data_IF_379542163665
#
_entry.id   IF_379542163665
#
_cell.length_a   1.000
_cell.length_b   1.000
_cell.length_c   1.000
_cell.angle_alpha   90.00
_cell.angle_beta   90.00
_cell.angle_gamma   90.00
#
_symmetry.space_group_name_H-M   'P 1'
#
loop_
_entity.id
_entity.type
_entity.pdbx_description
1 polymer ?
#
# COMPACT_ATOMS: atom_id res chain seq x y z
N UNK A 1 -18.45 4.02 -7.94
CA UNK A 1 -18.16 2.90 -8.28
C UNK A 1 -17.42 1.74 -7.56
N UNK A 2 -17.91 0.50 -8.40
CA UNK A 2 -17.59 -0.23 -7.32
C UNK A 2 -16.39 -0.53 -7.33
N UNK A 3 -16.59 -1.26 -6.23
CA UNK A 3 -14.27 -1.39 -5.45
C UNK A 3 -13.76 -2.37 -5.96
N UNK A 4 -14.54 -3.76 -6.92
CA UNK A 4 -13.78 -4.31 -7.87
C UNK A 4 -12.88 -3.48 -8.54
N UNK A 5 -13.37 -2.04 -8.96
CA UNK A 5 -12.53 -1.73 -9.91
C UNK A 5 -11.53 -0.90 -8.98
N UNK A 6 -11.46 -0.81 -8.26
CA UNK A 6 -10.90 0.54 -7.09
C UNK A 6 -9.70 -0.56 -6.39
N UNK A 7 -9.81 -1.68 -6.30
CA UNK A 7 -9.28 -2.83 -5.65
C UNK A 7 -8.04 -3.19 -6.42
N UNK A 8 -6.74 -3.82 -6.12
CA UNK A 8 -6.18 -4.82 -7.01
C UNK A 8 -6.74 -5.80 -7.58
N UNK A 9 -6.30 -6.10 -8.87
CA UNK A 9 -6.68 -7.28 -9.71
C UNK A 9 -7.05 -8.51 -9.16
N UNK A 10 -5.91 -8.62 -8.79
CA UNK A 10 -5.38 -10.33 -8.10
C UNK A 10 -6.59 -10.54 -6.50
N UNK A 11 -6.73 -9.01 -6.28
CA UNK A 11 -8.22 -9.38 -5.07
C UNK A 11 -9.66 -9.88 -5.62
N UNK A 12 -9.67 -9.69 -7.20
CA UNK A 12 -11.10 -10.08 -7.95
C UNK A 12 -11.32 -11.58 -7.51
N UNK A 13 -10.65 -12.48 -7.72
CA UNK A 13 -10.66 -13.88 -7.41
C UNK A 13 -11.19 -14.13 -5.87
N UNK A 14 -10.15 -13.39 -4.72
CA UNK A 14 -9.95 -13.65 -3.51
C UNK A 14 -11.04 -13.35 -2.72
N UNK A 15 -11.71 -11.97 -3.00
CA UNK A 15 -12.45 -11.25 -1.44
C UNK A 15 -13.52 -11.63 -2.29
N UNK A 16 -14.09 -11.70 -0.83
CA UNK A 16 -15.54 -11.71 -0.81
C UNK A 16 -16.61 -11.22 -2.04
N UNK A 17 -17.49 -12.03 -2.56
CA UNK A 17 -18.57 -10.77 -3.78
C UNK A 17 -19.41 -9.72 -3.21
N UNK A 18 -19.54 -9.79 -1.51
CA UNK A 18 -20.50 -8.79 -0.72
C UNK A 18 -19.29 -7.33 -1.19
N UNK A 19 -18.14 -7.50 -0.51
CA UNK A 19 -16.94 -6.60 -0.79
C UNK A 19 -16.79 -6.19 -2.58
N UNK A 20 -16.58 -6.74 -3.08
CA UNK A 20 -16.14 -6.71 -4.57
C UNK A 20 -17.39 -5.68 -4.94
N UNK A 21 -18.49 -6.35 -4.70
CA UNK A 21 -19.55 -5.62 -5.68
C UNK A 21 -20.32 -4.28 -4.82
N UNK A 22 -19.87 -4.18 -3.52
CA UNK A 22 -19.86 -2.41 -2.98
C UNK A 22 -20.06 -1.74 -3.86
N UNK A 23 -20.53 -0.51 -4.10
CA UNK A 23 -20.41 0.08 -4.93
C UNK A 23 -20.38 1.81 -3.44
N UNK A 24 -19.69 2.37 -2.60
CA UNK A 24 -19.56 3.41 -2.29
C UNK A 24 -19.67 4.87 -3.48
N UNK A 25 -20.35 5.62 -3.03
CA UNK A 25 -20.76 6.79 -3.98
C UNK A 25 -20.26 7.78 -3.06
N UNK A 26 -18.71 8.38 -2.81
CA UNK A 26 -17.87 9.29 -2.14
C UNK A 26 -17.44 9.95 -3.36
N UNK A 27 -17.91 11.33 -2.57
CA UNK A 27 -18.47 12.40 -3.90
C UNK A 27 -17.25 13.82 -2.84
N UNK A 28 -17.07 12.97 -1.55
CA UNK A 28 -16.26 14.70 -1.10
C UNK A 28 -14.73 14.27 -0.82
N UNK A 29 -13.87 12.86 -1.46
CA UNK A 29 -12.45 13.04 -1.14
C UNK A 29 -12.38 12.64 -3.04
N UNK A 30 -12.10 13.42 -3.66
CA UNK A 30 -11.92 13.55 -4.80
C UNK A 30 -10.68 13.30 -4.65
N UNK A 31 -9.36 12.87 -5.74
CA UNK A 31 -7.97 13.24 -6.08
C UNK A 31 -7.53 14.25 -7.00
N UNK A 32 -8.84 14.60 -7.48
CA UNK A 32 -8.45 15.22 -9.20
C UNK A 32 -9.15 16.70 -8.38
N UNK A 33 -9.71 16.73 -7.27
CA UNK A 33 -10.14 18.18 -6.68
C UNK A 33 -10.61 17.98 -5.40
N UNK A 34 -9.11 18.00 -4.59
CA UNK A 34 -8.68 17.94 -3.53
C UNK A 34 -9.76 18.82 -2.66
N UNK A 35 -10.09 17.79 -2.06
CA UNK A 35 -11.35 18.67 -0.93
C UNK A 35 -10.54 19.02 0.51
N UNK A 36 -9.29 18.31 0.78
CA UNK A 36 -8.71 19.05 1.90
C UNK A 36 -7.62 20.01 1.79
N UNK A 37 -7.58 20.61 0.52
CA UNK A 37 -6.78 21.95 -0.12
C UNK A 37 -7.80 23.05 0.00
N UNK A 38 -6.78 24.36 0.19
CA UNK A 38 -7.42 25.89 0.44
C UNK A 38 -8.09 26.13 -1.14
N UNK A 39 -9.29 26.66 -1.30
CA UNK A 39 -9.81 27.58 -0.12
C UNK A 39 -11.13 26.36 0.71
N UNK A 40 -11.08 25.31 0.12
CA UNK A 40 -12.10 24.50 0.26
C UNK A 40 -12.09 23.78 1.67
N UNK A 41 -11.03 23.80 2.15
CA UNK A 41 -10.86 22.96 3.61
C UNK A 41 -10.68 24.84 4.47
N UNK A 42 -11.13 24.76 5.73
CA UNK A 42 -11.21 25.99 6.34
C UNK A 42 -10.59 25.73 7.55
N UNK A 43 -10.25 24.50 8.08
CA UNK A 43 -9.75 23.98 9.13
C UNK A 43 -8.80 24.38 9.50
N UNK A 44 -7.89 24.08 10.54
CA UNK A 44 -6.27 24.19 10.56
C UNK A 44 -5.37 23.01 9.90
N UNK A 45 -5.82 21.90 9.70
CA UNK A 45 -5.62 20.80 8.92
C UNK A 45 -5.69 21.00 7.87
N UNK A 46 -4.74 20.89 6.67
CA UNK A 46 -5.43 21.00 5.08
C UNK A 46 -4.27 21.16 4.05
N UNK A 47 -4.38 20.67 3.21
CA UNK A 47 -3.16 20.03 2.24
C UNK A 47 -3.25 21.15 1.07
N UNK A 48 -1.53 21.50 0.77
CA UNK A 48 -1.54 22.07 -0.61
C UNK A 48 -2.14 21.06 -2.05
N UNK A 49 -2.80 22.11 -3.08
CA UNK A 49 -3.47 21.69 -4.17
C UNK A 49 -2.57 20.90 -4.90
N UNK A 50 -1.40 20.88 -4.71
CA UNK A 50 -0.28 20.27 -5.94
C UNK A 50 0.34 18.75 -5.21
N UNK A 51 0.03 18.65 -3.98
CA UNK A 51 0.74 17.77 -3.18
C UNK A 51 -0.67 16.35 -2.67
N UNK A 52 -1.49 17.19 -2.25
CA UNK A 52 -2.97 16.24 -1.88
C UNK A 52 -2.51 15.80 -0.54
N UNK A 53 -2.91 14.51 -0.44
CA UNK A 53 -2.44 13.45 0.57
C UNK A 53 -1.17 12.77 0.10
N UNK A 54 -0.82 12.83 -1.04
CA UNK A 54 0.22 12.12 -1.76
C UNK A 54 1.73 12.32 -1.38
N UNK A 55 1.56 13.33 0.22
CA UNK A 55 2.97 13.23 0.90
C UNK A 55 3.03 12.36 1.64
N UNK A 56 2.51 11.05 1.07
CA UNK A 56 2.65 9.49 2.03
C UNK A 56 3.55 8.81 0.77
N UNK A 57 4.57 7.79 1.40
CA UNK A 57 5.05 6.63 0.39
C UNK A 57 4.53 5.47 1.11
N UNK A 58 3.81 5.07 0.18
CA UNK A 58 3.10 3.65 0.52
C UNK A 58 4.04 2.71 0.50
N UNK A 59 3.92 1.38 1.32
CA UNK A 59 4.10 0.55 0.87
C UNK A 59 3.33 -0.16 -0.17
N UNK A 60 4.29 -1.11 -1.05
CA UNK A 60 3.54 -1.93 -1.92
C UNK A 60 4.03 -3.58 -1.93
N UNK A 61 3.79 -4.32 -1.61
CA UNK A 61 3.70 -5.68 -0.96
C UNK A 61 4.58 -6.12 -2.46
N UNK A 62 5.05 -7.36 -2.27
CA UNK A 62 5.75 -8.28 -3.04
C UNK A 62 5.37 -8.61 -4.41
N UNK A 63 4.35 -9.21 -4.00
CA UNK A 63 3.63 -9.67 -5.36
C UNK A 63 2.23 -8.10 -6.42
N UNK A 64 2.05 -7.70 -5.84
CA UNK A 64 1.80 -6.23 -5.97
C UNK A 64 2.68 -5.93 -7.34
N UNK A 65 4.08 -5.33 -6.51
CA UNK A 65 5.48 -5.14 -7.19
C UNK A 65 5.36 -5.67 -8.43
N UNK A 66 5.35 -7.18 -8.25
CA UNK A 66 5.27 -8.10 -9.46
C UNK A 66 4.21 -8.28 -10.44
N UNK A 67 2.87 -7.74 -9.60
CA UNK A 67 1.53 -7.91 -10.77
C UNK A 67 1.61 -6.18 -11.67
N UNK A 68 2.47 -4.82 -11.03
CA UNK A 68 3.11 -3.97 -11.71
C UNK A 68 3.96 -4.56 -13.03
N UNK A 69 5.19 -5.40 -12.39
CA UNK A 69 6.27 -5.14 -13.59
C UNK A 69 6.00 -6.50 -14.46
N UNK A 70 4.74 -7.33 -14.57
CA UNK A 70 4.25 -8.15 -15.16
C UNK A 70 2.93 -7.07 -15.99
N UNK A 71 2.47 -6.17 -15.87
CA UNK A 71 1.81 -5.27 -16.93
C UNK A 71 2.73 -4.27 -17.91
N UNK A 72 2.43 -4.55 -19.23
CA UNK A 72 3.14 -3.88 -20.26
C UNK A 72 2.44 -2.33 -20.30
N UNK A 73 1.79 -1.93 -19.67
CA UNK A 73 1.14 -0.68 -19.71
C UNK A 73 1.70 0.06 -18.42
N UNK A 74 2.11 -0.35 -17.70
CA UNK A 74 2.82 -0.22 -16.33
C UNK A 74 4.31 0.73 -16.27
N UNK A 75 4.43 1.21 -17.73
CA UNK A 75 5.81 1.68 -18.27
C UNK A 75 6.84 2.60 -16.84
N UNK A 76 5.82 3.82 -16.59
CA UNK A 76 6.05 4.28 -15.25
C UNK A 76 6.24 3.97 -13.76
N UNK A 77 5.67 2.84 -13.78
CA UNK A 77 5.74 2.09 -12.57
C UNK A 77 7.48 0.86 -12.16
N UNK A 78 7.23 0.65 -13.90
CA UNK A 78 8.56 -0.08 -13.98
C UNK A 78 9.81 0.74 -13.93
N UNK A 79 10.01 1.63 -14.60
CA UNK A 79 11.19 2.47 -14.12
C UNK A 79 11.31 3.47 -13.13
N UNK A 80 9.89 3.25 -11.99
CA UNK A 80 10.68 3.40 -10.71
C UNK A 80 10.67 2.46 -9.64
N UNK A 81 10.41 1.51 -10.41
CA UNK A 81 10.75 0.40 -9.32
C UNK A 81 12.17 -0.15 -9.64
N UNK A 82 12.50 -0.44 -10.53
CA UNK A 82 14.22 -0.55 -11.21
C UNK A 82 14.89 0.74 -11.30
N UNK A 83 14.57 1.55 -10.56
CA UNK A 83 15.24 2.62 -10.13
C UNK A 83 15.47 2.49 -8.73
N UNK A 84 14.57 2.28 -7.79
CA UNK A 84 14.46 1.46 -5.84
C UNK A 84 15.55 0.59 -6.35
N UNK A 85 15.52 -0.48 -7.22
CA UNK A 85 16.34 -1.62 -7.10
C UNK A 85 17.57 -1.52 -7.20
N UNK A 86 17.95 -0.65 -8.16
CA UNK A 86 19.45 -0.37 -8.41
C UNK A 86 20.14 0.43 -7.53
N UNK A 87 19.46 1.19 -6.85
CA UNK A 87 19.92 2.60 -5.71
C UNK A 87 19.64 2.17 -4.15
N UNK A 88 19.39 0.74 -4.77
CA UNK A 88 18.90 0.33 -3.53
C UNK A 88 18.06 0.93 -2.10
N UNK A 89 16.90 1.78 -2.88
CA UNK A 89 16.06 2.36 -1.60
C UNK A 89 14.97 1.79 -1.77
N UNK A 90 15.74 0.83 -0.65
CA UNK A 90 14.25 -0.01 0.23
C UNK A 90 13.36 -0.98 -0.88
N UNK A 91 13.93 -1.60 -1.95
CA UNK A 91 13.56 -2.85 -2.76
C UNK A 91 13.88 -3.63 -1.76
N UNK A 92 13.17 -4.43 -0.95
CA UNK A 92 12.76 -5.33 -0.42
C UNK A 92 12.36 -6.72 -0.91
N UNK A 93 12.37 -7.94 0.02
CA UNK A 93 11.75 -9.34 -0.15
C UNK A 93 10.09 -9.01 -0.61
N UNK A 94 9.67 -8.06 0.99
CA UNK A 94 8.39 -8.07 1.05
C UNK A 94 7.72 -6.87 0.02
N UNK A 95 9.00 -6.27 -0.51
CA UNK A 95 8.05 -5.38 -2.00
C UNK A 95 8.90 -3.85 -1.61
N UNK A 96 8.01 -2.88 -2.02
CA UNK A 96 8.54 -1.68 -2.05
C UNK A 96 8.56 -0.75 -0.75
N UNK A 97 9.50 -0.53 0.16
CA UNK A 97 9.55 -0.24 1.20
C UNK A 97 9.99 1.49 1.69
N UNK A 98 9.06 2.19 1.86
CA UNK A 98 9.56 3.68 2.16
C UNK A 98 11.13 3.54 2.76
N UNK A 99 12.12 4.72 2.56
CA UNK A 99 13.28 4.78 2.64
C UNK A 99 13.13 4.83 5.11
N UNK A 100 14.26 4.38 5.45
CA UNK A 100 13.78 4.92 7.29
C UNK A 100 14.39 6.16 7.75
N UNK A 101 14.61 7.07 6.77
CA UNK A 101 15.06 8.30 7.35
C UNK A 101 13.25 9.25 6.82
N UNK A 102 13.21 8.59 5.91
CA UNK A 102 11.32 8.86 5.46
C UNK A 102 10.30 8.43 6.80
N UNK A 103 10.62 7.07 6.60
CA UNK A 103 9.58 6.49 8.23
C UNK A 103 9.91 7.44 9.30
N UNK A 104 11.07 7.55 9.62
CA UNK A 104 11.11 8.04 10.95
C UNK A 104 10.94 9.88 10.64
N UNK A 105 11.07 10.29 10.15
CA UNK A 105 10.74 11.60 10.18
C UNK A 105 9.28 11.79 10.32
N UNK A 106 8.10 11.26 9.10
CA UNK A 106 7.16 11.22 8.83
C UNK A 106 6.44 10.56 10.34
N UNK A 107 6.84 9.27 11.00
CA UNK A 107 6.11 9.02 12.11
C UNK A 107 6.21 9.87 13.49
N UNK A 108 7.58 10.80 13.00
CA UNK A 108 7.50 11.79 14.33
C UNK A 108 7.12 13.31 14.24
N UNK A 109 6.39 13.26 12.69
CA UNK A 109 5.46 14.62 12.13
C UNK A 109 3.92 14.93 13.03
N UNK A 110 4.29 16.07 13.57
CA UNK A 110 2.91 17.24 13.70
C UNK A 110 2.28 17.10 12.47
N UNK A 111 0.95 17.07 12.82
CA UNK A 111 -0.35 16.82 12.06
C UNK A 111 -0.33 17.78 11.21
N UNK A 112 0.28 19.00 11.08
CA UNK A 112 0.11 20.39 10.03
C UNK A 112 1.48 19.93 9.01
N UNK A 113 1.87 18.66 9.07
CA UNK A 113 3.24 18.52 7.99
C UNK A 113 2.88 18.11 6.97
N UNK A 114 1.26 17.14 7.04
CA UNK A 114 1.31 16.09 6.30
C UNK A 114 0.29 16.55 5.18
N UNK A 115 0.37 16.72 3.83
CA UNK A 115 0.22 17.36 3.10
C UNK A 115 0.47 18.47 2.73
N UNK A 116 1.53 19.09 3.25
CA UNK A 116 2.25 20.64 3.34
C UNK A 116 3.87 19.82 2.51
N UNK A 117 4.61 19.19 2.90
CA UNK A 117 6.03 18.85 2.65
C UNK A 117 5.92 17.99 1.42
N UNK A 118 6.26 19.08 0.41
CA UNK A 118 7.00 18.67 -0.95
C UNK A 118 8.09 17.72 -0.98
N UNK A 119 9.11 17.85 -0.37
CA UNK A 119 10.18 16.72 0.06
C UNK A 119 9.52 15.27 0.99
N UNK A 120 8.29 15.03 1.42
CA UNK A 120 7.59 13.72 1.34
C UNK A 120 6.66 13.55 0.14
N UNK A 121 7.22 13.85 -1.02
CA UNK A 121 6.24 13.51 -2.19
C UNK A 121 6.47 12.26 -2.45
N UNK A 122 5.45 11.31 -2.44
CA UNK A 122 5.11 9.95 -2.96
C UNK A 122 5.85 9.71 -3.96
N UNK A 123 7.38 8.47 -4.12
CA UNK A 123 7.37 8.66 -5.58
C UNK A 123 7.24 7.97 -6.27
N UNK A 124 5.75 7.80 -6.28
CA UNK A 124 4.39 7.38 -7.36
C UNK A 124 3.47 8.23 -7.85
N UNK A 125 3.91 9.62 -7.24
CA UNK A 125 2.94 10.50 -7.78
C UNK A 125 3.37 10.91 -9.32
N UNK A 126 3.14 11.64 -10.00
CA UNK A 126 2.79 11.85 -11.54
C UNK A 126 2.91 13.60 -11.17
N UNK A 127 3.66 14.64 -10.83
CA UNK A 127 3.50 15.91 -10.70
C UNK A 127 2.85 16.34 -12.48
N UNK A 128 3.49 15.51 -13.77
CA UNK A 128 3.06 16.48 -14.46
C UNK A 128 1.47 15.51 -15.26
N UNK A 129 1.14 14.74 -14.92
CA UNK A 129 -0.41 14.54 -15.00
C UNK A 129 -1.36 14.31 -13.82
N UNK A 130 -0.08 14.77 -12.51
CA UNK A 130 -1.15 14.80 -11.07
C UNK A 130 -1.96 13.80 -10.96
N UNK A 131 -1.43 12.67 -11.00
CA UNK A 131 -2.12 11.52 -10.91
C UNK A 131 -0.81 9.84 -10.53
N UNK A 132 -1.67 8.79 -10.26
CA UNK A 132 -0.76 7.88 -9.39
C UNK A 132 -0.22 6.86 -10.31
N UNK A 133 1.26 6.73 -10.58
CA UNK A 133 1.62 6.00 -11.49
C UNK A 133 1.42 4.48 -11.10
N UNK A 134 1.07 4.29 -10.23
CA UNK A 134 0.93 2.39 -9.33
C UNK A 134 -0.25 2.97 -9.29
N UNK A 135 -1.74 3.02 -9.69
CA UNK A 135 -3.07 3.87 -9.17
C UNK A 135 -3.45 2.30 -8.98
N UNK A 136 -3.66 1.33 -9.95
CA UNK A 136 -4.42 0.17 -9.98
C UNK A 136 -3.73 -0.66 -8.67
N UNK A 137 -2.55 -0.88 -8.19
CA UNK A 137 -1.79 -1.80 -7.76
C UNK A 137 -1.54 -0.99 -6.61
N UNK A 138 -2.07 0.21 -5.67
CA UNK A 138 -1.67 0.68 -4.93
C UNK A 138 -1.93 0.17 -3.56
N UNK A 139 -0.69 0.30 -2.55
CA UNK A 139 -0.92 -0.57 -1.48
C UNK A 139 -2.28 0.14 -0.96
N UNK A 140 -2.80 -0.79 0.35
CA UNK A 140 -3.87 -0.86 0.50
C UNK A 140 -4.43 0.85 2.00
N UNK A 141 -3.45 1.34 2.29
CA UNK A 141 -3.30 2.66 2.83
C UNK A 141 -3.96 3.73 1.76
N UNK A 142 -3.60 3.68 0.33
CA UNK A 142 -3.69 4.53 -0.32
C UNK A 142 -5.09 4.70 -1.45
N UNK A 143 -5.35 3.06 -0.81
CA UNK A 143 -6.46 2.30 -1.75
C UNK A 143 -7.48 2.81 -0.87
N UNK A 144 -7.55 2.75 0.48
CA UNK A 144 -8.54 3.17 1.46
C UNK A 144 -8.60 4.32 2.22
N UNK A 145 -7.48 4.95 2.35
CA UNK A 145 -7.66 6.32 2.72
C UNK A 145 -8.79 7.78 2.05
N UNK A 146 -9.61 7.84 2.97
CA UNK A 146 -10.38 8.99 2.45
C UNK A 146 -10.39 9.68 4.01
N UNK A 147 -10.18 11.04 3.18
CA UNK A 147 -10.02 12.84 3.88
C UNK A 147 -10.98 13.08 4.85
N UNK A 148 -12.64 12.86 4.06
CA UNK A 148 -13.94 12.85 4.32
C UNK A 148 -15.02 12.03 3.40
N UNK A 149 -16.17 11.36 3.93
CA UNK A 149 -16.87 10.64 3.80
C UNK A 149 -18.11 11.50 3.37
N UNK A 150 -19.05 11.12 2.32
CA UNK A 150 -20.67 11.20 1.94
C UNK A 150 -21.36 10.96 2.45
N UNK A 151 -20.91 9.93 3.30
CA UNK A 151 -21.57 8.76 4.66
C UNK A 151 -21.86 9.57 5.81
N UNK A 152 -20.44 10.28 6.31
CA UNK A 152 -20.19 10.85 7.36
C UNK A 152 -19.35 9.80 8.27
N UNK A 153 -19.00 9.49 9.65
CA UNK A 153 -19.17 8.60 10.48
C UNK A 153 -19.00 6.95 10.15
N UNK A 154 -20.22 7.20 9.31
CA UNK A 154 -20.13 5.74 9.40
C UNK A 154 -19.74 5.44 8.02
N UNK A 155 -19.16 6.31 6.80
CA UNK A 155 -18.35 5.54 5.91
C UNK A 155 -16.95 5.88 6.55
N UNK A 156 -16.35 6.88 7.05
CA UNK A 156 -14.94 6.92 7.97
C UNK A 156 -14.81 5.53 8.47
N UNK A 157 -15.59 4.79 9.65
CA UNK A 157 -16.12 3.58 10.17
C UNK A 157 -15.55 2.60 9.03
N UNK A 158 -16.13 2.53 7.98
CA UNK A 158 -15.98 1.44 6.81
C UNK A 158 -15.04 1.83 5.90
N UNK A 159 -14.21 2.61 5.91
CA UNK A 159 -13.44 2.90 5.24
C UNK A 159 -11.98 2.16 6.18
N UNK A 160 -12.19 2.48 7.90
CA UNK A 160 -11.26 1.88 8.24
C UNK A 160 -11.12 0.46 8.90
N UNK A 161 -11.99 0.23 8.71
CA UNK A 161 -12.26 -1.42 8.27
C UNK A 161 -12.08 -2.18 7.29
N UNK A 162 -11.82 -1.08 6.39
CA UNK A 162 -11.47 -1.99 4.88
C UNK A 162 -10.24 -1.97 5.00
N UNK A 163 -9.28 -0.93 5.31
CA UNK A 163 -7.75 -0.57 5.42
C UNK A 163 -7.63 -1.89 6.36
N UNK A 164 -8.10 -2.16 7.55
CA UNK A 164 -7.69 -3.05 8.85
C UNK A 164 -7.93 -4.44 7.77
N UNK A 165 -9.33 -4.79 7.18
CA UNK A 165 -9.13 -6.61 6.54
C UNK A 165 -8.07 -5.99 5.86
N UNK A 166 -7.95 -5.71 4.82
CA UNK A 166 -6.87 -5.51 3.78
C UNK A 166 -5.74 -5.37 4.16
N UNK A 167 -5.08 -4.69 4.96
CA UNK A 167 -4.00 -4.81 5.64
C UNK A 167 -3.77 -6.05 6.18
N UNK A 168 -4.56 -7.09 6.67
CA UNK A 168 -4.38 -8.24 6.94
C UNK A 168 -4.17 -9.23 6.27
N UNK A 169 -4.66 -9.25 4.93
CA UNK A 169 -4.46 -9.60 3.41
C UNK A 169 -3.34 -9.20 3.07
N UNK A 170 -3.02 -8.19 3.09
CA UNK A 170 -2.06 -7.82 2.17
C UNK A 170 -0.32 -8.80 3.08
N UNK A 171 -0.28 -8.41 4.51
CA UNK A 171 0.53 -9.49 4.75
C UNK A 171 0.33 -10.97 5.01
N UNK A 172 -0.86 -11.22 4.68
CA UNK A 172 -0.81 -13.02 4.81
C UNK A 172 -0.29 -13.32 3.45
N UNK A 173 -0.54 -13.01 2.52
CA UNK A 173 -0.46 -13.07 0.75
C UNK A 173 1.09 -12.79 0.83
N UNK A 174 1.24 -11.75 0.98
CA UNK A 174 2.80 -11.08 1.42
C UNK A 174 3.75 -12.38 1.97
N UNK A 175 3.83 -12.95 3.50
CA UNK A 175 4.06 -13.63 4.04
C UNK A 175 4.16 -15.33 3.38
N UNK A 176 2.90 -15.70 2.58
CA UNK A 176 2.87 -16.97 1.68
C UNK A 176 3.81 -16.79 0.82
N UNK A 177 3.75 -15.69 0.40
CA UNK A 177 4.74 -15.53 -1.16
C UNK A 177 6.83 -15.97 -0.93
N UNK A 178 6.25 -15.30 0.57
CA UNK A 178 8.22 -15.45 1.09
C UNK A 178 8.48 -16.81 1.46
N UNK A 179 7.48 -17.29 2.08
CA UNK A 179 7.33 -18.70 2.53
C UNK A 179 7.55 -19.75 1.37
N UNK A 180 7.02 -19.70 0.23
CA UNK A 180 7.14 -20.41 -0.82
C UNK A 180 8.41 -20.17 -1.90
N UNK A 181 8.84 -18.63 -1.31
CA UNK A 181 10.55 -18.47 -1.98
C UNK A 181 11.51 -19.00 -0.79
N UNK A 182 11.54 -19.65 -0.04
CA UNK A 182 12.35 -20.16 0.69
C UNK A 182 13.10 -19.71 1.86
N UNK A 183 11.68 -18.15 2.43
CA UNK A 183 12.38 -17.14 3.50
C UNK A 183 11.60 -18.10 4.75
N UNK A 184 12.73 -18.12 6.05
CA UNK A 184 12.01 -18.65 7.03
C UNK A 184 11.74 -17.53 7.55
N UNK A 185 10.42 -18.08 8.84
CA UNK A 185 10.17 -17.00 9.76
C UNK A 185 11.03 -15.94 10.17
N UNK A 186 11.81 -15.80 10.81
CA UNK A 186 12.99 -15.15 10.98
C UNK A 186 13.46 -13.92 9.77
N UNK A 187 13.66 -14.65 8.99
CA UNK A 187 13.46 -13.55 7.82
C UNK A 187 12.70 -12.60 7.53
N UNK A 188 11.68 -13.12 7.53
CA UNK A 188 10.17 -12.74 7.66
C UNK A 188 10.31 -11.37 8.32
N UNK A 189 10.46 -11.98 9.49
CA UNK A 189 10.10 -11.27 10.96
C UNK A 189 11.45 -9.68 10.52
N UNK A 190 12.62 -10.27 10.26
CA UNK A 190 13.66 -9.04 10.24
C UNK A 190 13.18 -8.39 8.67
N UNK A 191 12.83 -8.75 7.83
CA UNK A 191 12.37 -7.99 6.52
C UNK A 191 11.14 -6.83 7.00
N UNK A 192 9.87 -7.33 7.84
CA UNK A 192 9.10 -6.77 8.85
C UNK A 192 9.11 -5.21 9.30
N UNK A 193 10.09 -5.91 9.93
CA UNK A 193 11.20 -4.57 11.23
C UNK A 193 11.39 -3.01 10.02
N UNK A 194 11.44 -3.58 8.98
CA UNK A 194 12.09 -2.30 7.78
C UNK A 194 10.39 -1.44 7.90
N UNK A 195 9.29 -2.48 7.61
CA UNK A 195 8.19 -1.60 7.06
C UNK A 195 7.32 -0.21 7.44
N UNK A 196 7.49 0.01 9.16
CA UNK A 196 7.21 1.22 10.20
C UNK A 196 7.97 1.27 10.72
N UNK A 197 9.33 2.03 10.48
CA UNK A 197 10.17 2.33 11.47
C UNK A 197 10.31 3.84 12.45
N UNK A 198 9.93 4.32 13.51
CA UNK A 198 9.77 4.91 14.04
C UNK A 198 11.21 5.43 14.76
N UNK A 199 12.25 4.63 14.96
CA UNK A 199 13.41 5.05 15.18
C UNK A 199 15.05 4.79 14.15
N UNK A 200 15.70 4.40 14.06
CA UNK A 200 16.49 4.25 12.92
C UNK A 200 18.25 5.01 13.66
N UNK A 201 19.12 4.09 12.95
CA UNK A 201 20.50 4.27 12.97
C UNK A 201 21.24 6.35 12.71
N UNK A 202 22.08 6.53 12.97
CA UNK A 202 22.57 7.65 12.21
C UNK A 202 22.96 8.13 11.21
N UNK A 203 22.95 6.87 10.68
CA UNK A 203 23.38 6.47 8.85
C UNK A 203 22.37 6.59 7.77
N UNK A 204 20.99 5.65 8.80
CA UNK A 204 20.22 5.26 8.17
C UNK A 204 18.99 6.66 8.16
N UNK A 205 19.12 7.40 9.12
CA UNK A 205 18.53 9.12 8.54
C UNK A 205 18.84 9.93 8.03
N UNK A 206 20.21 9.74 7.29
CA UNK A 206 21.08 10.64 6.41
C UNK A 206 20.66 9.90 5.20
N UNK A 207 20.54 8.82 4.80
CA UNK A 207 20.43 7.97 3.63
C UNK A 207 19.19 7.61 3.22
N UNK A 208 18.79 7.89 2.04
CA UNK A 208 18.02 7.27 1.23
C UNK A 208 18.14 5.68 0.23
N UNK A 209 19.24 5.45 0.52
CA UNK A 209 19.74 3.79 0.38
C UNK A 209 19.97 2.99 1.17
N UNK A 210 19.82 1.93 1.04
CA UNK A 210 20.27 0.77 2.05
C UNK A 210 22.05 0.36 1.55
N UNK A 211 22.53 -0.18 2.67
CA UNK A 211 24.14 -0.70 2.39
C UNK A 211 23.78 -1.71 1.91
N UNK A 212 24.94 -1.86 0.65
CA UNK A 212 25.27 -2.96 0.23
C UNK A 212 24.91 -4.07 0.88
N UNK A 213 25.78 -4.39 1.44
CA UNK A 213 25.88 -5.64 2.21
C UNK A 213 25.24 -6.24 3.40
N UNK A 214 24.08 -5.14 3.37
CA UNK A 214 22.44 -5.48 4.12
C UNK A 214 21.40 -5.99 3.39
N UNK A 215 21.66 -5.08 2.07
CA UNK A 215 21.13 -5.47 0.99
C UNK A 215 21.23 -7.06 0.40
N UNK A 216 22.45 -6.96 0.05
CA UNK A 216 22.45 -8.58 -0.19
C UNK A 216 21.89 -9.44 0.92
N UNK A 217 22.13 -9.32 1.83
CA UNK A 217 22.03 -10.11 3.52
C UNK A 217 20.53 -10.30 2.90
N UNK A 218 19.57 -9.15 3.17
CA UNK A 218 18.42 -9.51 3.49
C UNK A 218 17.22 -9.95 1.66
N UNK A 219 17.75 -10.00 1.02
CA UNK A 219 17.58 -10.91 -0.02
C UNK A 219 17.69 -12.18 -0.46
N UNK A 220 18.22 -12.99 0.36
CA UNK A 220 17.98 -14.46 0.50
C UNK A 220 18.69 -15.30 -0.36
N UNK A 221 19.50 -14.44 -1.51
CA UNK A 221 20.18 -15.09 -2.53
C UNK A 221 19.53 -14.60 -3.76
N UNK A 222 18.03 -13.95 -3.91
CA UNK A 222 17.76 -13.01 -4.81
C UNK A 222 17.96 -11.73 -5.34
N UNK A 223 19.41 -11.17 -4.71
CA UNK A 223 19.47 -10.15 -4.94
C UNK A 223 19.90 -9.54 -6.85
N UNK A 224 20.41 -10.61 -7.12
CA UNK A 224 20.86 -10.04 -8.63
C UNK A 224 19.32 -10.55 -8.99
N UNK A 225 18.25 -10.73 -9.01
CA UNK A 225 17.04 -11.28 -9.54
C UNK A 225 15.62 -10.43 -9.18
N UNK A 226 16.11 -9.37 -8.53
CA UNK A 226 15.31 -9.11 -7.83
C UNK A 226 13.62 -8.67 -8.48
N UNK A 227 13.75 -8.49 -10.22
CA UNK A 227 12.69 -8.68 -10.28
C UNK A 227 11.71 -10.02 -10.54
N UNK A 228 12.42 -11.04 -11.31
CA UNK A 228 12.25 -12.55 -11.04
C UNK A 228 11.52 -12.32 -9.61
N UNK A 229 11.91 -12.59 -8.75
CA UNK A 229 11.55 -12.51 -7.31
C UNK A 229 10.40 -12.18 -7.49
N UNK A 230 10.11 -10.66 -7.72
CA UNK A 230 8.84 -10.17 -7.74
C UNK A 230 7.56 -10.73 -8.56
N UNK A 231 8.12 -11.16 -9.42
CA UNK A 231 7.10 -11.85 -10.80
C UNK A 231 6.51 -13.19 -10.38
N UNK A 232 7.80 -13.72 -9.41
CA UNK A 232 7.35 -15.25 -8.82
C UNK A 232 6.08 -14.97 -7.82
N UNK A 233 6.94 -13.73 -6.84
CA UNK A 233 6.06 -13.83 -5.74
C UNK A 233 3.86 -13.03 -6.15
N UNK A 234 3.98 -12.42 -7.67
CA UNK A 234 2.76 -12.23 -8.28
C UNK A 234 1.86 -13.77 -8.64
N UNK A 235 2.75 -14.31 -9.48
CA UNK A 235 2.64 -16.07 -9.67
C UNK A 235 1.87 -16.57 -8.95
N UNK A 236 2.76 -16.81 -7.39
CA UNK A 236 2.64 -17.69 -5.93
C UNK A 236 0.95 -17.26 -6.06
N UNK A 237 0.59 -15.77 -5.40
CA UNK A 237 -0.38 -15.27 -4.97
C UNK A 237 -1.60 -15.45 -6.30
N UNK A 238 -1.64 -15.01 -7.41
CA UNK A 238 -2.12 -15.22 -8.75
C UNK A 238 -2.92 -16.59 -8.53
N UNK A 239 -1.95 -17.56 -8.26
CA UNK A 239 -2.57 -19.30 -8.12
C UNK A 239 -3.11 -19.31 -7.15
N UNK A 240 -3.35 -18.92 -5.59
CA UNK A 240 -4.25 -19.10 -5.07
C UNK A 240 -5.64 -19.41 -5.09
N UNK A 241 -5.77 -20.46 -4.49
CA UNK A 241 -7.74 -20.83 -4.73
C UNK A 241 -8.43 -20.19 -3.26
N UNK A 242 -9.70 -19.73 -3.55
CA UNK A 242 -9.98 -19.43 -2.72
C UNK A 242 -10.24 -20.08 -1.14
N UNK A 243 -9.86 -21.45 -1.29
CA UNK A 243 -9.94 -22.77 0.02
C UNK A 243 -8.55 -21.93 0.71
N UNK A 244 -7.25 -22.10 -0.11
CA UNK A 244 -6.58 -21.90 0.26
C UNK A 244 -6.53 -20.38 1.10
N UNK A 245 -6.70 -19.27 0.45
CA UNK A 245 -7.18 -17.99 0.80
C UNK A 245 -7.68 -18.11 2.18
N UNK A 246 -8.77 -18.54 2.23
CA UNK A 246 -9.23 -18.70 3.79
C UNK A 246 -8.55 -19.36 4.60
N UNK A 247 -7.94 -20.47 4.40
CA UNK A 247 -7.13 -21.05 5.35
C UNK A 247 -6.27 -20.35 5.49
N UNK A 248 -5.15 -19.41 4.76
CA UNK A 248 -4.41 -18.44 5.15
C UNK A 248 -4.83 -17.57 6.12
N UNK A 249 -6.14 -16.48 5.38
CA UNK A 249 -6.35 -15.89 6.87
C UNK A 249 -7.18 -16.21 8.44
N UNK A 250 -7.50 -17.53 8.62
CA UNK A 250 -7.73 -18.01 9.30
C UNK A 250 -9.00 -17.48 10.63
N UNK A 251 -9.25 -17.33 11.46
CA UNK A 251 -10.20 -16.77 12.12
C UNK A 251 -10.25 -15.27 12.22
N UNK A 252 -9.37 -14.67 12.47
CA UNK A 252 -9.16 -13.23 12.60
C UNK A 252 -9.68 -12.57 11.65
N UNK A 253 -9.00 -13.00 10.03
CA UNK A 253 -9.29 -12.61 8.83
C UNK A 253 -11.02 -12.86 8.41
N UNK A 254 -11.43 -13.69 8.58
CA UNK A 254 -13.21 -13.95 8.92
C UNK A 254 -13.87 -12.96 9.68
N UNK A 255 -13.12 -12.52 11.09
CA UNK A 255 -13.95 -12.13 11.94
C UNK A 255 -13.96 -10.35 11.42
N UNK A 256 -12.75 -9.68 10.82
CA UNK A 256 -12.49 -8.78 10.45
C UNK A 256 -13.60 -8.50 8.93
N UNK A 257 -13.76 -9.42 8.47
CA UNK A 257 -14.64 -9.73 6.99
C UNK A 257 -16.31 -9.76 7.41
N UNK A 258 -17.05 -9.99 8.44
CA UNK A 258 -18.09 -9.98 9.09
C UNK A 258 -18.21 -8.51 9.85
N UNK A 259 -17.10 -8.07 10.25
CA UNK A 259 -17.03 -6.22 11.06
C UNK A 259 -17.76 -5.78 8.88
N UNK A 260 -17.06 -5.88 7.92
CA UNK A 260 -17.50 -5.35 7.07
C UNK A 260 -19.04 -6.05 6.42
N UNK A 261 -18.76 -6.72 6.74
CA UNK A 261 -20.84 -7.16 6.21
C UNK A 261 -21.94 -6.49 6.92
N UNK A 262 -21.52 -6.50 8.28
CA UNK A 262 -22.08 -5.79 9.14
C UNK A 262 -22.16 -4.33 8.63
N UNK A 263 -20.98 -3.64 8.34
CA UNK A 263 -21.27 -2.09 7.93
C UNK A 263 -22.10 -1.87 6.62
N UNK A 264 -21.72 -2.61 5.33
CA UNK A 264 -21.84 -2.20 4.35
C UNK A 264 -23.34 -2.13 4.04
N UNK A 265 -24.58 -2.87 4.62
CA UNK A 265 -26.25 -3.00 4.73
C UNK A 265 -26.32 -1.42 4.83
N UNK A 266 -25.70 -0.47 6.27
CA UNK A 266 -26.10 0.68 6.55
C UNK A 266 -25.89 1.81 5.42
N UNK A 267 -24.69 1.91 4.84
CA UNK A 267 -24.20 2.70 3.54
C UNK A 267 -24.96 2.38 2.23
N UNK A 268 -25.47 1.37 2.19
CA UNK A 268 -26.66 1.28 1.31
C UNK A 268 -28.46 1.78 1.02
N UNK A 269 -28.71 1.98 2.76
CA UNK A 269 -29.84 2.69 2.85
C UNK A 269 -29.89 4.27 2.50
N UNK A 270 -28.77 4.81 2.72
CA UNK A 270 -28.22 6.36 3.04
C UNK A 270 -28.15 6.69 1.76
#
# INVERSE_FOLDING_TARGET
MILKYQLPLIYQNLLPREILQFEPNETKATCDTCAMSRPRETGKIHYREDLKCCTFHPFIPNYMVGALLNDPNATDAHRIFKGKMERREYALPIGMVAPVKYQVEFNNRTETEFGQREDWLCPYYNKEKQNCNVWRNRGVVCTTFFCKSSYGDAGIEFWDKLNNYLWYVELALLEEALVMLDFSPRQVMTLLDYHNRTKGTAAEKKSWSMDEKKAKELWNGYFEDQEGFYKKAFDIVSNLDKKAFHEMLGEQGQFMEEELFQIIPELKVN
#
